data_IF_566416620760
#
_entry.id   IF_566416620760
#
_cell.length_a   1.000
_cell.length_b   1.000
_cell.length_c   1.000
_cell.angle_alpha   90.00
_cell.angle_beta   90.00
_cell.angle_gamma   90.00
#
_symmetry.space_group_name_H-M   'P 1'
#
loop_
_entity.id
_entity.type
_entity.pdbx_description
1 polymer ?
#
# COMPACT_ATOMS: atom_id res chain seq x y z
N UNK A 1 -0.71 -26.14 -4.28
CA UNK A 1 -0.44 -25.13 -3.09
C UNK A 1 -2.24 -25.53 -3.08
N UNK A 2 -2.83 -25.33 -2.07
CA UNK A 2 -4.36 -24.75 -1.98
C UNK A 2 -4.50 -23.81 -1.28
N UNK A 3 -4.99 -22.61 -2.15
CA UNK A 3 -5.15 -20.84 -1.86
C UNK A 3 -5.78 -20.73 -0.78
N UNK A 4 -5.41 -19.80 -0.06
CA UNK A 4 -6.27 -19.20 1.27
C UNK A 4 -7.13 -18.64 1.12
N UNK A 5 -8.54 -19.06 1.94
CA UNK A 5 -9.53 -18.08 1.51
C UNK A 5 -9.48 -16.94 2.29
N UNK A 6 -9.75 -15.88 1.36
CA UNK A 6 -9.86 -14.49 1.92
C UNK A 6 -11.18 -13.79 1.79
N UNK A 7 -11.42 -12.44 2.92
CA UNK A 7 -12.23 -11.46 2.79
C UNK A 7 -11.68 -10.47 2.72
N UNK A 8 -12.67 -9.72 1.72
CA UNK A 8 -12.30 -7.51 1.69
C UNK A 8 -13.42 -7.27 2.51
N UNK A 9 -12.64 -6.30 3.46
CA UNK A 9 -13.66 -5.55 4.29
C UNK A 9 -13.37 -4.23 3.93
N UNK A 10 -14.50 -3.59 3.68
CA UNK A 10 -15.33 -2.66 2.39
C UNK A 10 -15.52 -3.21 0.86
N UNK A 11 -16.95 -2.74 0.66
CA UNK A 11 -17.63 -3.25 -0.87
C UNK A 11 -17.20 -2.11 -1.82
N UNK A 12 -17.61 -0.90 -1.68
CA UNK A 12 -17.89 -0.10 -2.42
C UNK A 12 -16.46 1.31 -2.96
N UNK A 13 -16.01 1.05 -1.95
CA UNK A 13 -14.62 1.78 -1.78
C UNK A 13 -13.14 1.72 -2.41
N UNK A 14 -12.52 2.84 -3.34
CA UNK A 14 -11.73 2.33 -4.37
C UNK A 14 -10.95 1.16 -3.85
N UNK A 15 -10.13 1.42 -2.84
CA UNK A 15 -8.72 0.33 -2.39
C UNK A 15 -9.68 -1.00 -2.20
N UNK A 16 -11.26 -1.10 -2.07
CA UNK A 16 -11.87 -2.23 -1.44
C UNK A 16 -11.85 -2.68 -3.01
N UNK A 17 -12.10 -2.16 -3.94
CA UNK A 17 -12.18 -2.43 -5.20
C UNK A 17 -11.03 -2.41 -6.05
N UNK A 18 -9.92 -2.25 -5.65
CA UNK A 18 -9.00 -2.70 -6.01
C UNK A 18 -7.89 -3.66 -5.31
N UNK A 19 -8.67 -4.46 -4.22
CA UNK A 19 -8.17 -5.32 -3.34
C UNK A 19 -8.96 -6.60 -3.96
N UNK A 20 -10.57 -6.22 -4.71
CA UNK A 20 -11.29 -7.33 -5.25
C UNK A 20 -10.41 -7.34 -6.49
N UNK A 21 -9.88 -7.01 -7.79
CA UNK A 21 -9.45 -6.06 -8.88
C UNK A 21 -8.03 -7.72 -8.41
N UNK A 22 -7.67 -7.41 -7.82
CA UNK A 22 -6.06 -8.10 -7.51
C UNK A 22 -5.78 -9.46 -7.28
N UNK A 23 -7.23 -9.70 -5.71
CA UNK A 23 -7.39 -11.05 -5.60
C UNK A 23 -7.89 -12.07 -6.30
N UNK A 24 -8.83 -11.51 -7.20
CA UNK A 24 -9.61 -12.28 -8.59
C UNK A 24 -8.74 -13.35 -9.25
N UNK A 25 -7.32 -13.08 -9.51
CA UNK A 25 -6.40 -14.31 -10.42
C UNK A 25 -5.27 -14.21 -9.27
N UNK A 26 -5.79 -14.07 -7.89
CA UNK A 26 -4.14 -14.16 -7.16
C UNK A 26 -4.02 -15.42 -6.68
N UNK A 27 -2.74 -15.90 -7.36
CA UNK A 27 -1.98 -17.72 -7.13
C UNK A 27 -2.31 -18.25 -5.38
N UNK A 28 -2.17 -17.35 -4.54
CA UNK A 28 -2.01 -17.62 -3.28
C UNK A 28 -3.36 -17.75 -2.42
N UNK A 29 -3.83 -16.25 -2.93
CA UNK A 29 -5.19 -16.02 -2.01
C UNK A 29 -6.64 -16.55 -2.85
N UNK A 30 -7.81 -16.93 -2.41
CA UNK A 30 -8.44 -16.78 -3.28
C UNK A 30 -9.91 -15.55 -2.32
N UNK A 31 -10.25 -14.81 -3.23
CA UNK A 31 -11.38 -13.93 -3.16
C UNK A 31 -12.93 -14.98 -2.43
N UNK A 32 -12.87 -15.11 -1.38
CA UNK A 32 -14.48 -15.77 -0.97
C UNK A 32 -15.64 -14.97 -0.19
N UNK A 33 -15.24 -13.86 0.47
CA UNK A 33 -16.40 -13.17 0.49
C UNK A 33 -15.33 -11.70 0.20
N UNK A 34 -16.84 -10.90 0.37
CA UNK A 34 -16.73 -9.71 0.48
C UNK A 34 -17.57 -8.93 1.11
N UNK A 35 -17.50 -8.06 2.64
CA UNK A 35 -18.08 -7.13 3.74
C UNK A 35 -18.62 -6.07 3.63
N UNK A 36 -19.15 -5.60 3.75
CA UNK A 36 -19.48 -4.29 3.27
C UNK A 36 -20.18 -3.59 4.51
N UNK A 37 -20.33 -1.96 4.40
CA UNK A 37 -21.64 -1.25 5.29
C UNK A 37 -22.59 -1.68 5.26
N UNK A 38 -24.06 -1.32 5.87
CA UNK A 38 -25.67 -2.02 5.76
C UNK A 38 -26.30 -1.36 4.20
N UNK A 39 -25.23 -0.24 3.85
CA UNK A 39 -26.30 -0.15 1.95
C UNK A 39 -25.87 -0.85 1.33
N UNK A 40 -25.09 -2.13 1.15
CA UNK A 40 -24.71 -2.69 0.45
C UNK A 40 -25.11 -4.15 0.94
N UNK A 41 -25.74 -4.64 2.27
CA UNK A 41 -25.95 -5.69 2.88
C UNK A 41 -26.55 -6.71 1.94
N UNK A 42 -26.59 -7.75 1.91
CA UNK A 42 -27.02 -8.83 1.05
C UNK A 42 -27.21 -8.58 -0.50
N UNK A 43 -26.57 -7.69 -1.36
CA UNK A 43 -26.54 -7.22 -2.61
C UNK A 43 -25.70 -8.25 -3.15
N UNK A 44 -25.82 -8.19 -4.39
CA UNK A 44 -25.00 -9.26 -5.02
C UNK A 44 -24.10 -8.40 -5.40
N UNK A 45 -22.59 -8.96 -5.08
CA UNK A 45 -21.85 -8.03 -5.38
C UNK A 45 -21.37 -6.93 -6.64
N UNK A 46 -22.02 -8.19 -7.84
CA UNK A 46 -22.13 -6.91 -9.09
C UNK A 46 -23.11 -5.87 -9.29
N UNK A 47 -23.94 -5.30 -8.17
CA UNK A 47 -25.06 -4.23 -8.43
C UNK A 47 -23.95 -3.65 -7.09
N UNK A 48 -22.60 -3.60 -7.02
CA UNK A 48 -22.16 -2.66 -6.40
C UNK A 48 -21.20 -1.92 -7.48
N UNK A 49 -21.43 -0.57 -7.52
CA UNK A 49 -20.92 0.19 -8.29
C UNK A 49 -19.47 0.04 -8.35
N UNK A 50 -18.95 0.22 -9.72
CA UNK A 50 -17.26 0.24 -10.05
C UNK A 50 -16.81 1.10 -10.34
N UNK A 51 -15.81 1.60 -9.23
CA UNK A 51 -15.36 2.96 -9.05
C UNK A 51 -13.76 3.18 -10.14
N UNK A 52 -12.89 2.03 -10.51
CA UNK A 52 -12.03 2.23 -10.94
C UNK A 52 -12.31 2.36 -12.75
N UNK A 53 -11.04 3.14 -13.04
CA UNK A 53 -10.92 3.68 -14.29
C UNK A 53 -10.95 2.01 -15.14
N UNK A 54 -10.16 1.16 -14.57
CA UNK A 54 -9.82 -0.02 -15.82
C UNK A 54 -11.24 -0.88 -15.07
N UNK A 55 -11.61 -1.78 -16.47
CA UNK A 55 -12.47 -2.95 -16.15
C UNK A 55 -12.80 -3.23 -15.25
N UNK A 56 -14.13 -3.75 -15.06
CA UNK A 56 -14.17 -4.79 -13.75
C UNK A 56 -13.50 -6.27 -14.16
N UNK A 57 -13.17 -6.51 -13.51
CA UNK A 57 -13.17 -8.10 -13.60
C UNK A 57 -14.18 -9.12 -13.18
N UNK A 58 -14.23 -10.13 -13.83
CA UNK A 58 -15.05 -11.56 -13.96
C UNK A 58 -14.85 -11.64 -12.17
N UNK A 59 -15.48 -11.02 -11.24
CA UNK A 59 -15.49 -11.44 -9.89
C UNK A 59 -16.81 -12.66 -9.60
N UNK A 60 -16.38 -13.66 -8.52
CA UNK A 60 -17.04 -14.57 -8.16
C UNK A 60 -18.47 -14.04 -7.99
N UNK A 61 -19.40 -14.66 -8.40
CA UNK A 61 -20.78 -14.62 -7.46
C UNK A 61 -21.12 -14.59 -6.26
N UNK A 62 -21.33 -13.39 -5.56
CA UNK A 62 -21.67 -13.21 -4.38
C UNK A 62 -22.06 -12.62 -3.92
N UNK A 63 -23.32 -12.64 -2.30
CA UNK A 63 -23.53 -11.34 -2.12
C UNK A 63 -22.17 -10.56 -0.88
N UNK A 64 -22.95 -8.76 -0.83
CA UNK A 64 -22.02 -8.23 0.09
C UNK A 64 -22.52 -8.87 1.62
N UNK A 65 -21.67 -9.36 2.29
CA UNK A 65 -21.87 -9.47 3.68
C UNK A 65 -21.57 -8.19 4.44
N UNK A 66 -22.44 -8.43 6.09
CA UNK A 66 -22.52 -7.43 6.78
C UNK A 66 -20.77 -7.56 7.50
N UNK A 67 -20.42 -6.17 7.71
CA UNK A 67 -19.16 -5.86 7.86
C UNK A 67 -19.26 -6.25 9.63
N UNK A 68 -20.50 -6.22 10.50
CA UNK A 68 -20.24 -5.95 11.62
C UNK A 68 -21.01 -7.15 12.67
N UNK A 69 -21.59 -8.42 11.26
CA UNK A 69 -22.38 -9.20 11.71
C UNK A 69 -21.33 -10.22 12.66
N UNK A 70 -21.62 -10.82 13.46
CA UNK A 70 -20.86 -11.84 13.89
C UNK A 70 -20.94 -13.08 13.75
N UNK A 71 -22.15 -13.44 13.44
CA UNK A 71 -22.62 -14.37 13.14
C UNK A 71 -22.16 -14.91 11.60
N UNK A 72 -22.18 -13.57 10.70
CA UNK A 72 -21.55 -14.01 9.56
C UNK A 72 -20.24 -14.20 9.24
N UNK A 73 -19.17 -13.47 10.87
CA UNK A 73 -17.82 -13.22 10.89
C UNK A 73 -17.46 -14.92 11.29
N UNK A 74 -18.40 -15.39 12.55
CA UNK A 74 -18.03 -16.79 13.00
C UNK A 74 -18.75 -18.03 11.23
N UNK A 75 -19.55 -17.88 10.97
CA UNK A 75 -19.33 -18.65 9.71
C UNK A 75 -18.56 -18.62 8.76
N UNK A 76 -18.03 -17.43 8.48
CA UNK A 76 -16.75 -17.20 7.48
C UNK A 76 -15.44 -17.79 8.11
N UNK A 77 -15.71 -17.87 9.51
CA UNK A 77 -14.50 -18.53 9.89
C UNK A 77 -14.35 -20.05 9.69
N UNK A 78 -15.59 -20.34 10.22
CA UNK A 78 -15.81 -22.46 9.74
C UNK A 78 -15.76 -22.94 8.60
N UNK A 79 -16.14 -21.59 7.58
CA UNK A 79 -16.03 -21.87 6.29
C UNK A 79 -14.49 -22.25 5.72
N UNK A 80 -13.62 -21.83 6.45
CA UNK A 80 -12.07 -21.64 6.55
C UNK A 80 -11.66 -20.46 5.59
N UNK A 81 -12.26 -19.13 5.98
CA UNK A 81 -11.72 -18.19 5.71
C UNK A 81 -10.89 -17.98 6.90
N UNK A 82 -9.61 -17.35 7.23
CA UNK A 82 -8.13 -16.96 7.31
C UNK A 82 -7.59 -15.76 7.72
N UNK A 83 -7.78 -14.92 6.33
CA UNK A 83 -7.62 -13.56 6.38
C UNK A 83 -8.93 -12.40 5.95
N UNK A 84 -8.17 -11.29 6.18
CA UNK A 84 -9.06 -10.25 6.17
C UNK A 84 -8.27 -9.39 5.42
N UNK A 85 -8.25 -8.52 4.30
CA UNK A 85 -7.89 -7.36 3.81
C UNK A 85 -8.89 -6.42 4.32
N UNK A 86 -8.49 -5.67 4.80
CA UNK A 86 -9.88 -4.24 5.43
C UNK A 86 -9.26 -2.93 5.00
N UNK A 87 -9.94 -2.14 4.29
CA UNK A 87 -10.29 -1.05 3.56
C UNK A 87 -11.09 0.08 4.03
N UNK A 88 -11.71 -0.16 5.45
CA UNK A 88 -12.10 0.33 6.04
C UNK A 88 -12.16 2.08 6.65
N UNK A 89 -12.99 3.09 6.29
CA UNK A 89 -11.98 3.91 6.97
C UNK A 89 -11.50 4.07 8.35
N UNK A 90 -10.83 4.63 9.09
CA UNK A 90 -10.01 4.62 10.48
C UNK A 90 -10.92 4.67 11.61
N UNK A 91 -11.73 5.26 11.52
CA UNK A 91 -12.99 4.81 12.57
C UNK A 91 -13.95 3.76 12.07
N UNK A 92 -14.14 3.16 11.62
CA UNK A 92 -14.94 2.08 11.44
C UNK A 92 -13.94 1.11 11.65
N UNK A 93 -12.52 0.85 11.44
CA UNK A 93 -11.21 -0.09 11.19
C UNK A 93 -11.25 -0.36 12.81
N UNK A 94 -11.09 1.13 13.74
CA UNK A 94 -11.49 0.64 15.14
C UNK A 94 -12.00 0.62 16.04
N UNK A 95 -13.15 0.10 15.61
CA UNK A 95 -13.88 -0.56 15.74
C UNK A 95 -14.48 -2.32 15.45
N UNK A 96 -14.13 -2.26 14.07
CA UNK A 96 -14.64 -3.70 13.40
C UNK A 96 -13.38 -4.36 13.23
N UNK A 97 -12.43 -4.22 13.18
CA UNK A 97 -11.13 -4.75 12.78
C UNK A 97 -10.97 -6.06 14.09
N UNK A 98 -11.16 -5.54 15.41
CA UNK A 98 -10.94 -6.52 16.29
C UNK A 98 -11.75 -7.76 16.14
N UNK A 99 -13.09 -7.50 16.14
CA UNK A 99 -14.18 -8.59 15.67
C UNK A 99 -13.98 -9.75 14.79
N UNK A 100 -13.08 -9.29 13.70
CA UNK A 100 -12.28 -10.02 12.73
C UNK A 100 -11.16 -11.02 13.17
N UNK A 101 -10.40 -10.42 14.21
CA UNK A 101 -9.15 -10.78 14.83
C UNK A 101 -9.18 -11.91 16.18
N UNK A 102 -10.92 -11.54 17.01
CA UNK A 102 -10.65 -12.11 18.20
C UNK A 102 -11.44 -13.52 17.35
N UNK A 103 -12.15 -13.38 16.41
CA UNK A 103 -13.11 -14.58 15.95
C UNK A 103 -11.87 -15.85 14.84
N UNK A 104 -10.45 -15.31 15.10
CA UNK A 104 -9.17 -16.07 14.95
C UNK A 104 -8.62 -16.02 13.45
N UNK A 105 -9.20 -14.67 12.94
CA UNK A 105 -8.56 -14.36 10.95
C UNK A 105 -7.34 -13.34 11.76
N UNK A 106 -6.50 -13.51 10.59
CA UNK A 106 -5.48 -12.58 10.51
C UNK A 106 -5.93 -11.72 9.51
N UNK A 107 -6.11 -9.84 9.86
CA UNK A 107 -6.45 -9.33 9.28
C UNK A 107 -5.15 -7.77 9.08
N UNK A 108 -4.93 -8.02 8.06
CA UNK A 108 -4.28 -7.10 7.38
C UNK A 108 -4.89 -5.53 6.92
N UNK A 109 -4.70 -4.63 7.73
CA UNK A 109 -5.31 -3.14 7.38
C UNK A 109 -4.78 -2.01 6.35
N UNK A 110 -4.97 -1.33 5.61
CA UNK A 110 -4.58 -0.23 5.18
C UNK A 110 -5.31 0.81 5.75
N UNK A 111 -5.97 0.90 7.07
CA UNK A 111 -6.56 1.86 7.64
C UNK A 111 -5.35 2.60 8.82
N UNK A 112 -5.76 3.75 9.06
CA UNK A 112 -4.60 4.52 9.94
C UNK A 112 -4.80 3.95 11.69
N UNK A 113 -5.97 3.33 11.78
CA UNK A 113 -5.94 3.48 12.73
C UNK A 113 -5.78 2.66 13.86
N UNK A 114 -4.38 1.68 13.57
CA UNK A 114 -3.50 0.48 14.18
C UNK A 114 -2.07 0.91 14.06
N UNK A 115 -1.91 1.75 12.92
CA UNK A 115 -0.44 2.25 12.57
C UNK A 115 0.70 2.25 13.87
N UNK A 116 0.25 3.03 14.71
CA UNK A 116 1.01 3.34 16.17
C UNK A 116 0.70 2.40 17.60
N UNK A 117 -0.22 1.31 17.30
CA UNK A 117 -0.91 0.60 18.76
C UNK A 117 0.58 -0.56 18.56
N UNK A 118 0.60 -0.36 19.86
CA UNK A 118 1.93 -1.30 20.30
C UNK A 118 1.45 -2.64 20.10
N UNK A 119 1.90 -4.06 19.49
CA UNK A 119 1.32 -5.21 19.14
C UNK A 119 0.83 -5.49 17.73
N UNK A 120 0.61 -4.11 17.04
CA UNK A 120 0.47 -4.35 15.51
C UNK A 120 1.26 -3.99 14.59
N UNK A 121 2.16 -4.60 13.76
CA UNK A 121 3.43 -4.09 13.30
C UNK A 121 2.90 -3.52 11.99
N UNK A 122 3.84 -2.22 11.61
CA UNK A 122 3.54 -1.40 10.30
C UNK A 122 4.59 -2.01 9.73
N UNK A 123 4.46 -2.38 8.53
CA UNK A 123 5.09 -3.02 7.54
C UNK A 123 5.12 -2.31 6.29
N UNK A 124 6.99 -2.07 5.77
CA UNK A 124 6.98 -2.73 4.44
C UNK A 124 7.90 -3.74 4.02
N UNK A 125 7.52 -4.16 3.26
CA UNK A 125 8.34 -5.73 3.38
C UNK A 125 9.70 -5.40 2.48
N UNK A 126 10.20 -4.25 1.91
CA UNK A 126 11.94 -4.52 1.76
C UNK A 126 12.61 -3.52 2.88
N UNK A 127 11.60 -2.62 3.68
CA UNK A 127 11.96 -1.82 4.57
C UNK A 127 12.40 -2.42 5.92
N UNK A 128 11.36 -3.14 6.64
CA UNK A 128 11.62 -3.84 7.88
C UNK A 128 10.88 -5.34 7.94
N UNK A 129 10.84 -6.25 6.94
CA UNK A 129 10.17 -7.36 7.30
C UNK A 129 10.52 -8.15 8.35
N UNK A 130 11.09 -7.99 9.34
CA UNK A 130 11.43 -8.34 10.99
C UNK A 130 10.13 -8.10 11.98
N UNK A 131 9.39 -7.04 11.71
CA UNK A 131 8.96 -6.32 12.44
C UNK A 131 7.53 -7.38 12.42
N UNK A 132 7.66 -8.14 11.50
CA UNK A 132 6.17 -9.20 11.71
C UNK A 132 6.33 -9.95 12.26
N UNK A 133 7.88 -10.79 12.05
CA UNK A 133 7.97 -11.96 13.26
C UNK A 133 8.01 -11.50 14.47
N UNK A 134 8.00 -10.95 15.21
CA UNK A 134 8.15 -10.06 16.54
C UNK A 134 7.65 -10.40 17.74
N UNK A 135 6.02 -10.80 17.21
CA UNK A 135 4.82 -11.05 17.83
C UNK A 135 3.88 -12.19 17.98
N UNK A 136 5.18 -12.64 17.36
CA UNK A 136 4.70 -14.79 17.02
C UNK A 136 3.86 -15.23 16.27
N UNK A 137 2.37 -16.15 16.05
CA UNK A 137 1.33 -15.75 15.33
C UNK A 137 1.10 -14.34 14.62
N UNK A 138 0.97 -14.12 13.39
CA UNK A 138 0.61 -12.89 13.38
C UNK A 138 -1.11 -12.87 13.48
N UNK A 139 -1.83 -11.98 13.92
CA UNK A 139 -3.12 -11.65 14.54
C UNK A 139 -3.62 -10.26 13.14
N UNK A 140 -2.80 -9.48 13.37
CA UNK A 140 -3.40 -7.94 12.72
C UNK A 140 -1.59 -7.55 12.43
N UNK A 141 -1.89 -7.06 10.74
CA UNK A 141 -0.67 -5.95 10.77
C UNK A 141 -1.10 -4.64 9.61
N UNK A 142 -0.56 -3.90 9.75
CA UNK A 142 -0.70 -2.78 9.02
C UNK A 142 0.48 -2.16 7.71
N UNK A 143 -0.39 -2.16 6.69
CA UNK A 143 0.22 -1.45 5.61
C UNK A 143 0.47 0.54 6.05
N UNK A 144 1.59 1.03 5.90
CA UNK A 144 1.55 2.76 6.19
C UNK A 144 1.03 3.53 4.84
N UNK A 145 0.88 4.68 5.01
CA UNK A 145 -0.03 5.49 4.40
C UNK A 145 0.59 5.38 2.89
N UNK A 146 0.24 6.09 2.03
CA UNK A 146 0.65 5.95 0.79
C UNK A 146 1.23 6.95 0.04
N UNK A 147 1.80 8.14 0.45
CA UNK A 147 2.31 9.03 0.34
C UNK A 147 3.76 8.67 1.22
N UNK A 148 4.08 7.86 2.51
CA UNK A 148 5.62 7.27 2.86
C UNK A 148 6.48 6.57 1.20
N UNK A 149 5.80 5.86 0.98
CA UNK A 149 6.13 4.58 0.14
C UNK A 149 7.15 5.44 -1.08
N UNK A 150 6.55 6.39 -1.48
CA UNK A 150 7.90 6.91 -3.06
C UNK A 150 8.99 7.70 -1.88
N UNK A 151 8.64 8.15 -0.58
CA UNK A 151 9.86 8.94 0.01
C UNK A 151 10.62 7.47 1.15
N UNK A 152 10.45 6.26 1.54
CA UNK A 152 10.95 6.02 2.18
C UNK A 152 11.74 4.73 1.28
N UNK A 153 11.36 4.19 0.41
CA UNK A 153 12.04 3.18 0.35
C UNK A 153 13.70 4.09 -0.83
N UNK A 154 13.77 5.08 -1.14
CA UNK A 154 15.24 5.50 -1.86
C UNK A 154 15.92 6.58 -0.51
N UNK A 155 14.88 6.80 0.35
CA UNK A 155 15.69 7.21 1.71
C UNK A 155 16.20 6.44 2.74
N UNK A 156 15.96 4.99 2.57
CA UNK A 156 16.46 4.10 3.11
C UNK A 156 17.85 3.32 2.73
N UNK A 157 17.59 3.42 1.16
CA UNK A 157 18.82 2.95 0.51
C UNK A 157 19.96 3.99 1.02
N UNK A 158 19.46 5.65 0.60
CA UNK A 158 20.59 6.28 1.18
C UNK A 158 21.09 6.21 2.09
N UNK A 159 20.16 6.10 3.46
CA UNK A 159 20.53 6.04 4.35
C UNK A 159 21.26 5.17 4.89
N UNK A 160 21.12 3.77 4.98
CA UNK A 160 21.78 3.08 4.61
C UNK A 160 23.36 3.18 4.50
N UNK A 161 23.36 3.98 3.09
CA UNK A 161 25.10 3.92 2.39
C UNK A 161 25.48 5.53 3.01
N UNK A 162 25.03 6.44 3.20
CA UNK A 162 25.45 7.66 3.44
C UNK A 162 25.04 8.56 4.52
N UNK A 163 24.36 8.05 5.21
CA UNK A 163 23.68 8.63 6.49
C UNK A 163 23.27 9.82 6.43
N UNK A 164 21.64 9.47 6.11
CA UNK A 164 21.10 10.65 6.02
C UNK A 164 20.64 11.46 7.36
N UNK A 165 20.91 13.25 7.53
CA UNK A 165 20.75 13.45 8.69
C UNK A 165 19.69 14.41 8.52
N UNK A 166 19.05 15.08 7.48
CA UNK A 166 17.69 15.72 7.26
C UNK A 166 17.02 15.70 6.19
N UNK A 167 15.94 15.72 6.18
CA UNK A 167 15.12 15.82 4.66
C UNK A 167 14.07 16.86 4.99
N UNK A 168 13.72 17.12 3.75
CA UNK A 168 12.54 17.92 3.08
C UNK A 168 11.85 17.53 1.75
N UNK A 169 10.59 17.25 2.22
CA UNK A 169 9.63 17.07 1.36
C UNK A 169 8.52 17.22 1.49
N UNK A 170 8.04 17.62 -0.32
CA UNK A 170 6.78 18.17 -0.84
C UNK A 170 6.07 16.64 -1.78
N UNK A 171 5.03 17.17 -1.20
CA UNK A 171 3.73 16.05 -2.06
C UNK A 171 3.15 16.06 -3.20
N UNK A 172 2.67 15.56 -4.34
CA UNK A 172 1.54 16.08 -4.88
C UNK A 172 0.50 14.84 -4.78
N UNK A 173 -0.56 14.75 -4.31
CA UNK A 173 -1.09 13.64 -4.45
C UNK A 173 -2.62 13.65 -4.95
N UNK A 174 -2.90 12.74 -5.68
CA UNK A 174 -4.08 11.89 -6.31
C UNK A 174 -5.46 12.00 -5.43
N UNK A 175 -6.21 12.87 -6.43
CA UNK A 175 -7.52 12.70 -5.60
C UNK A 175 -8.23 11.38 -4.97
N UNK A 176 -7.70 10.56 -5.99
CA UNK A 176 -8.15 9.09 -4.79
C UNK A 176 -7.73 8.65 -4.12
N UNK A 177 -6.91 9.50 -3.11
CA UNK A 177 -6.17 9.53 -1.95
C UNK A 177 -7.49 9.91 -0.67
N UNK A 178 -8.42 10.71 -1.32
CA UNK A 178 -9.14 11.25 -0.69
C UNK A 178 -10.53 10.76 -0.54
N UNK A 179 -10.63 9.61 -1.34
CA UNK A 179 -11.31 8.68 -1.79
C UNK A 179 -12.75 8.83 -2.94
N UNK A 180 -13.74 7.82 -3.27
CA UNK A 180 -14.20 7.77 -4.17
C UNK A 180 -15.13 9.42 -4.78
N UNK A 181 -15.79 9.79 -3.25
CA UNK A 181 -16.93 10.69 -3.27
C UNK A 181 -15.96 11.86 -3.40
N UNK A 182 -14.87 12.27 -2.79
CA UNK A 182 -14.03 13.35 -3.00
C UNK A 182 -13.51 13.68 -4.24
N UNK A 183 -12.71 12.54 -4.78
CA UNK A 183 -12.50 12.46 -6.33
C UNK A 183 -13.76 13.04 -7.36
N UNK A 184 -15.11 12.31 -7.21
CA UNK A 184 -15.79 12.49 -8.11
C UNK A 184 -16.39 14.40 -7.86
N UNK A 185 -16.61 14.53 -6.58
CA UNK A 185 -16.48 16.28 -6.21
C UNK A 185 -15.54 17.14 -6.94
N UNK A 186 -14.45 16.73 -6.88
CA UNK A 186 -13.31 17.74 -7.18
C UNK A 186 -12.95 17.68 -8.99
N UNK A 187 -13.47 16.39 -9.58
CA UNK A 187 -13.64 16.15 -11.26
C UNK A 187 -14.40 17.45 -11.95
N UNK A 188 -15.90 16.94 -10.84
CA UNK A 188 -16.79 17.74 -11.57
C UNK A 188 -17.00 19.43 -11.79
N UNK A 189 -15.98 19.67 -10.43
CA UNK A 189 -16.08 21.24 -9.38
C UNK A 189 -14.91 21.92 -10.69
N UNK A 190 -13.77 20.70 -11.09
CA UNK A 190 -12.55 21.29 -11.88
C UNK A 190 -12.12 22.41 -11.19
N UNK A 191 -11.52 21.52 -9.68
CA UNK A 191 -10.82 22.58 -8.70
C UNK A 191 -10.96 21.64 -7.46
N UNK A 192 -9.85 21.84 -6.82
CA UNK A 192 -9.64 20.57 -5.63
C UNK A 192 -8.94 21.49 -4.49
N UNK A 193 -9.51 21.16 -3.06
CA UNK A 193 -8.80 22.04 -2.11
C UNK A 193 -7.07 21.36 -1.59
N UNK A 194 -6.60 21.87 -1.50
CA UNK A 194 -4.66 21.93 -1.88
C UNK A 194 -4.65 20.93 -0.46
N UNK A 195 -5.04 21.53 0.70
CA UNK A 195 -4.98 20.97 2.37
C UNK A 195 -5.03 19.59 2.25
N UNK A 196 -4.16 19.43 2.97
CA UNK A 196 -4.19 17.85 3.11
C UNK A 196 -4.09 17.90 5.13
N UNK A 197 -4.93 18.18 6.16
CA UNK A 197 -4.39 18.26 7.14
C UNK A 197 -4.02 17.32 7.86
N UNK A 198 -2.91 16.96 8.62
CA UNK A 198 -2.39 15.96 9.32
C UNK A 198 -1.51 14.66 8.50
N UNK A 199 -1.74 14.60 7.50
CA UNK A 199 -0.73 14.29 6.65
C UNK A 199 0.86 13.94 6.33
N UNK A 200 1.50 15.60 7.06
CA UNK A 200 2.65 15.86 7.23
C UNK A 200 3.18 15.01 8.19
N UNK A 201 2.66 15.35 9.15
CA UNK A 201 2.65 14.51 10.46
C UNK A 201 2.91 13.07 10.38
N UNK A 202 1.83 12.36 10.07
CA UNK A 202 1.63 11.09 9.83
C UNK A 202 2.86 10.34 9.06
N UNK A 203 2.74 11.14 7.86
CA UNK A 203 4.02 10.66 6.97
C UNK A 203 5.06 10.66 7.88
N UNK A 204 5.94 11.69 8.78
CA UNK A 204 7.10 11.94 9.79
C UNK A 204 7.06 10.64 10.55
N UNK A 205 5.87 10.87 11.24
CA UNK A 205 5.47 9.21 12.09
C UNK A 205 5.72 7.67 11.55
N UNK A 206 4.82 8.19 10.65
CA UNK A 206 5.49 6.74 10.06
C UNK A 206 6.56 6.70 9.87
N UNK A 207 7.41 7.21 8.80
CA UNK A 207 8.92 7.17 8.35
C UNK A 207 9.93 7.03 9.94
N UNK A 208 9.63 7.36 10.79
CA UNK A 208 10.55 7.13 12.11
C UNK A 208 10.23 5.63 12.38
N UNK A 209 8.68 5.34 12.49
CA UNK A 209 8.70 3.71 13.11
C UNK A 209 9.19 3.07 12.38
N UNK A 210 8.80 3.25 11.21
CA UNK A 210 9.51 1.79 10.12
C UNK A 210 10.87 1.79 9.60
N UNK A 211 11.30 2.88 10.16
CA UNK A 211 12.86 2.90 9.94
C UNK A 211 13.68 3.36 10.62
N UNK A 212 13.27 3.55 12.06
CA UNK A 212 14.39 3.81 13.44
C UNK A 212 14.80 5.34 12.94
N UNK A 213 14.57 6.10 12.15
CA UNK A 213 15.02 7.22 12.03
C UNK A 213 14.84 8.24 12.58
N UNK A 214 15.23 9.07 13.65
CA UNK A 214 14.70 10.57 14.11
C UNK A 214 15.57 11.80 14.00
N UNK A 215 16.00 11.92 12.40
CA UNK A 215 16.78 13.05 12.43
C UNK A 215 15.72 14.36 12.03
N UNK A 216 16.00 15.60 11.54
CA UNK A 216 15.40 16.57 11.40
C UNK A 216 14.20 16.50 9.84
N UNK A 217 12.91 16.80 10.11
CA UNK A 217 11.83 16.11 9.03
C UNK A 217 10.96 17.84 8.64
N UNK A 218 11.21 18.08 7.59
CA UNK A 218 10.39 19.31 7.20
C UNK A 218 9.29 18.72 6.14
N UNK A 219 7.72 18.32 6.02
CA UNK A 219 7.32 17.84 5.21
C UNK A 219 6.12 19.17 4.87
N UNK A 220 5.80 19.10 3.60
CA UNK A 220 4.33 19.77 3.04
C UNK A 220 3.48 18.60 2.24
N UNK A 221 1.99 18.69 2.17
CA UNK A 221 1.03 17.65 1.84
C UNK A 221 0.63 18.45 0.75
N UNK A 222 0.65 18.38 -0.34
CA UNK A 222 -1.19 19.27 -1.06
C UNK A 222 -1.60 17.73 -2.24
N UNK A 223 -2.89 18.34 -2.35
CA UNK A 223 -3.60 17.76 -3.22
C UNK A 223 -3.67 18.06 -4.55
N UNK A 224 -3.55 17.36 -5.75
CA UNK A 224 -3.56 17.93 -6.89
C UNK A 224 -4.87 17.46 -7.78
N UNK A 225 -5.12 18.29 -9.18
CA UNK A 225 -6.13 17.75 -10.01
C UNK A 225 -5.49 16.98 -10.67
N UNK A 226 -5.62 15.17 -10.52
CA UNK A 226 -4.70 14.23 -10.79
C UNK A 226 -5.89 12.85 -10.17
N UNK A 227 -6.23 11.67 -10.64
CA UNK A 227 -7.02 11.03 -10.13
C UNK A 227 -5.79 10.05 -9.54
N UNK A 228 -5.15 9.48 -10.07
CA UNK A 228 -4.12 8.81 -9.30
C UNK A 228 -2.63 9.43 -9.19
N UNK A 229 -1.67 8.65 -8.20
CA UNK A 229 -0.52 8.76 -8.22
C UNK A 229 -0.08 9.47 -6.93
N UNK A 230 1.12 9.40 -6.23
CA UNK A 230 1.78 10.74 -5.46
C UNK A 230 3.14 10.74 -6.05
N UNK A 231 2.98 11.74 -6.04
CA UNK A 231 4.85 12.55 -6.49
C UNK A 231 5.46 13.40 -5.20
N UNK A 232 6.28 12.82 -4.50
CA UNK A 232 7.33 13.62 -3.95
C UNK A 232 8.49 13.85 -4.45
N UNK A 233 8.61 15.27 -4.11
CA UNK A 233 9.89 16.29 -4.26
C UNK A 233 10.68 16.08 -3.03
N UNK A 234 11.87 15.94 -2.92
CA UNK A 234 12.64 15.17 -1.54
C UNK A 234 13.97 16.15 -1.93
N UNK A 235 14.76 16.74 -0.93
CA UNK A 235 15.76 16.96 -0.43
C UNK A 235 16.22 16.55 0.45
N UNK A 236 17.98 15.85 0.37
CA UNK A 236 18.71 15.08 1.68
C UNK A 236 19.57 15.68 1.87
N UNK A 237 19.75 16.01 3.28
CA UNK A 237 20.98 16.31 3.72
C UNK A 237 21.79 15.00 4.26
N UNK A 238 23.44 14.56 3.71
CA UNK A 238 23.80 13.12 4.32
C UNK A 238 25.01 13.47 4.77
N UNK A 239 25.71 12.46 5.38
CA UNK A 239 26.86 12.97 6.24
C UNK A 239 28.41 12.63 5.69
N UNK A 240 28.45 11.66 4.71
CA UNK A 240 29.32 11.34 3.81
C UNK A 240 28.93 12.22 2.17
N UNK A 241 30.18 12.39 1.76
CA UNK A 241 30.29 12.94 0.39
C UNK A 241 29.46 12.11 -0.73
N UNK A 242 28.86 12.99 -1.40
CA UNK A 242 28.46 11.81 -2.56
C UNK A 242 28.10 12.66 -3.96
N UNK A 243 27.84 12.22 -4.95
CA UNK A 243 27.97 12.74 -5.97
C UNK A 243 26.12 11.98 -6.99
N UNK A 244 26.02 12.07 -8.11
CA UNK A 244 25.46 11.64 -9.05
C UNK A 244 25.30 10.57 -9.25
N UNK A 245 26.80 9.83 -9.74
CA UNK A 245 26.98 8.40 -10.03
C UNK A 245 26.85 7.70 -8.41
N UNK A 246 27.06 7.83 -7.56
CA UNK A 246 27.13 7.49 -6.25
C UNK A 246 26.09 7.16 -5.78
N UNK A 247 25.17 8.03 -5.81
CA UNK A 247 23.64 8.37 -5.95
C UNK A 247 23.32 7.23 -6.53
N UNK A 248 22.70 7.26 -8.12
CA UNK A 248 22.70 5.98 -8.53
C UNK A 248 23.10 4.68 -8.63
N UNK A 249 24.14 4.46 -8.27
CA UNK A 249 24.69 3.15 -8.31
C UNK A 249 24.03 2.61 -7.10
N UNK A 250 24.07 3.02 -5.63
CA UNK A 250 23.19 2.67 -4.32
C UNK A 250 21.85 2.61 -4.69
N UNK A 251 21.15 3.60 -5.28
CA UNK A 251 19.56 3.44 -5.54
C UNK A 251 19.77 1.82 -6.39
N UNK A 252 20.16 2.06 -7.38
CA UNK A 252 20.18 0.50 -8.30
C UNK A 252 20.54 -0.71 -7.25
N UNK A 253 21.97 -0.56 -6.78
CA UNK A 253 22.42 -1.98 -6.09
C UNK A 253 21.62 -2.02 -4.67
N UNK A 254 20.75 -1.29 -4.33
CA UNK A 254 19.73 -1.91 -3.34
C UNK A 254 18.40 -2.01 -3.78
N UNK A 255 17.94 -1.69 -4.81
CA UNK A 255 16.98 -2.02 -5.70
C UNK A 255 16.47 -3.98 -6.11
N UNK A 256 18.18 -3.86 -6.41
CA UNK A 256 18.56 -5.11 -6.94
C UNK A 256 18.80 -6.43 -5.50
N UNK A 257 19.47 -6.21 -4.41
CA UNK A 257 19.49 -6.54 -3.35
C UNK A 257 17.67 -6.85 -2.91
N UNK A 258 16.68 -6.04 -2.49
CA UNK A 258 15.39 -6.02 -2.37
C UNK A 258 14.51 -6.64 -2.87
N UNK A 259 15.03 -7.31 -4.65
CA UNK A 259 14.03 -8.11 -5.21
C UNK A 259 13.62 -9.44 -4.79
N UNK A 260 11.98 -9.72 -5.07
CA UNK A 260 11.51 -10.90 -4.31
C UNK A 260 11.03 -11.50 -5.32
N UNK A 261 10.25 -12.57 -5.29
CA UNK A 261 9.70 -13.97 -6.24
C UNK A 261 8.51 -13.62 -5.57
N UNK A 262 7.77 -12.73 -4.55
CA UNK A 262 6.13 -12.77 -4.10
C UNK A 262 5.48 -12.58 -5.29
N UNK A 263 4.30 -13.06 -5.42
CA UNK A 263 3.60 -12.66 -6.84
C UNK A 263 3.12 -10.94 -6.81
N UNK A 264 2.55 -10.07 -5.78
CA UNK A 264 2.70 -8.79 -5.65
C UNK A 264 4.05 -7.79 -6.08
N UNK A 265 5.23 -9.17 -5.86
CA UNK A 265 6.47 -7.80 -5.57
C UNK A 265 6.62 -7.61 -7.14
N UNK A 266 7.02 -5.85 -7.62
CA UNK A 266 7.69 -5.57 -8.43
C UNK A 266 9.23 -6.43 -8.75
N UNK A 267 9.36 -5.91 -10.52
CA UNK A 267 10.62 -7.21 -10.70
C UNK A 267 11.90 -6.29 -10.24
N UNK A 268 11.47 -4.80 -9.66
CA UNK A 268 12.69 -4.20 -9.23
C UNK A 268 11.70 -2.98 -7.91
N UNK A 269 12.52 -2.97 -6.72
CA UNK A 269 11.06 -2.07 -5.92
C UNK A 269 11.35 -0.67 -6.49
N UNK A 270 12.93 -0.33 -6.81
CA UNK A 270 13.41 1.29 -7.49
C UNK A 270 13.66 1.46 -8.61
N UNK A 271 12.91 1.94 -9.84
CA UNK A 271 13.05 2.38 -11.25
C UNK A 271 14.03 3.68 -11.00
N UNK A 272 14.91 3.64 -11.86
CA UNK A 272 15.37 4.84 -12.41
C UNK A 272 15.17 5.80 -13.75
N UNK A 273 14.70 6.68 -13.40
CA UNK A 273 15.06 7.46 -15.06
C UNK A 273 15.15 8.59 -14.91
N UNK A 274 15.79 9.36 -16.01
CA UNK A 274 16.01 11.13 -16.01
C UNK A 274 15.27 11.55 -15.19
N UNK A 275 13.87 11.98 -15.49
CA UNK A 275 13.02 12.43 -15.32
C UNK A 275 11.11 11.84 -15.20
N UNK A 276 10.41 12.15 -14.23
CA UNK A 276 8.92 11.57 -13.59
C UNK A 276 8.02 12.26 -14.74
N UNK A 277 7.67 11.04 -15.67
CA UNK A 277 6.12 11.57 -16.27
C UNK A 277 4.62 10.65 -15.58
N UNK A 278 4.20 11.48 -15.02
CA UNK A 278 3.19 11.14 -14.08
C UNK A 278 2.49 9.93 -14.76
N UNK A 279 1.92 10.37 -15.68
CA UNK A 279 1.41 9.51 -16.30
C UNK A 279 1.91 7.84 -16.74
N UNK A 280 2.96 8.28 -17.89
CA UNK A 280 3.34 6.75 -17.97
C UNK A 280 4.00 6.39 -17.16
N UNK A 281 4.55 6.41 -16.03
CA UNK A 281 4.91 5.91 -14.94
C UNK A 281 3.80 5.46 -14.01
N UNK A 282 2.69 5.58 -14.19
CA UNK A 282 1.56 5.12 -12.70
C UNK A 282 1.76 3.88 -12.73
N UNK A 283 1.56 2.80 -13.70
CA UNK A 283 1.64 1.72 -13.71
C UNK A 283 2.92 0.55 -13.81
N UNK A 284 3.85 1.40 -13.54
CA UNK A 284 5.26 0.88 -13.37
C UNK A 284 5.52 -0.02 -12.43
N UNK A 285 5.98 -1.26 -13.35
CA UNK A 285 6.07 -2.96 -12.84
C UNK A 285 7.90 -3.33 -11.98
N UNK A 286 8.51 -2.46 -12.19
CA UNK A 286 9.92 -2.70 -11.49
C UNK A 286 10.66 -3.28 -12.85
N UNK A 287 10.16 -3.21 -14.16
CA UNK A 287 10.79 -3.66 -15.51
C UNK A 287 10.43 -2.66 -16.74
N UNK A 288 9.42 -2.22 -16.75
CA UNK A 288 8.64 -1.14 -17.78
C UNK A 288 7.61 -0.39 -17.03
N UNK A 289 6.72 0.29 -18.29
CA UNK A 289 6.09 1.63 -17.97
C UNK A 289 4.58 0.84 -18.82
N UNK A 290 3.54 -0.21 -18.35
CA UNK A 290 2.63 -0.44 -19.09
C UNK A 290 1.44 0.30 -19.06
N UNK A 291 1.46 0.96 -20.29
CA UNK A 291 0.14 2.04 -20.79
C UNK A 291 -1.29 1.38 -20.58
N UNK A 292 -1.26 0.31 -20.33
CA UNK A 292 -2.51 -0.19 -20.41
C UNK A 292 -2.42 -1.69 -19.55
N UNK A 293 -2.32 -1.58 -18.54
CA UNK A 293 -2.27 -2.68 -17.49
C UNK A 293 -3.56 -3.41 -17.23
N UNK A 294 -3.66 -4.70 -17.22
CA UNK A 294 -4.68 -5.04 -16.04
C UNK A 294 -4.80 -5.68 -15.09
N UNK A 295 -4.40 -5.00 -13.80
CA UNK A 295 -4.06 -5.09 -12.76
C UNK A 295 -4.88 -6.40 -12.12
N UNK A 296 -5.91 -6.86 -12.40
CA UNK A 296 -6.40 -8.54 -12.28
C UNK A 296 -5.73 -9.39 -12.75
N UNK A 297 -4.56 -9.07 -14.11
CA UNK A 297 -3.86 -10.31 -14.24
C UNK A 297 -2.31 -9.88 -13.50
N UNK A 298 -1.98 -8.79 -13.95
CA UNK A 298 -0.63 -8.41 -13.55
C UNK A 298 -0.55 -7.63 -12.31
N UNK A 299 0.03 -8.65 -11.01
CA UNK A 299 0.25 -8.61 -9.80
C UNK A 299 1.54 -7.59 -9.74
N UNK A 300 1.83 -7.02 -10.62
CA UNK A 300 3.52 -6.12 -10.51
C UNK A 300 3.12 -4.84 -10.81
N UNK A 301 2.02 -4.71 -12.04
CA UNK A 301 2.06 -3.70 -12.59
C UNK A 301 1.54 -2.20 -11.56
N UNK A 302 2.35 -1.34 -11.09
CA UNK A 302 2.25 -0.14 -9.97
C UNK A 302 2.37 -0.16 -8.84
N UNK A 303 3.49 -1.30 -8.49
CA UNK A 303 3.93 -1.79 -7.82
C UNK A 303 5.83 -1.39 -7.62
N UNK A 304 6.24 -0.46 -8.45
CA UNK A 304 7.36 0.08 -8.23
C UNK A 304 7.68 1.33 -8.00
N UNK A 305 8.61 1.72 -7.48
CA UNK A 305 8.39 2.84 -6.70
C UNK A 305 9.29 4.11 -8.06
N UNK A 306 9.17 4.94 -8.98
CA UNK A 306 10.05 5.55 -10.03
C UNK A 306 10.69 6.47 -9.45
N UNK A 307 11.74 6.66 -9.39
CA UNK A 307 12.76 7.44 -8.92
C UNK A 307 13.58 8.72 -10.09
N UNK A 308 13.35 9.65 -10.12
CA UNK A 308 13.94 10.62 -11.14
C UNK A 308 14.45 11.76 -10.66
N UNK A 309 15.34 12.83 -11.45
CA UNK A 309 15.68 14.37 -11.55
C UNK A 309 16.75 14.19 -10.21
N UNK A 310 17.30 13.62 -9.89
CA UNK A 310 18.22 12.86 -9.41
C UNK A 310 19.52 13.84 -9.66
N UNK A 311 19.99 14.66 -8.42
CA UNK A 311 21.11 15.99 -8.41
C UNK A 311 21.70 16.16 -7.07
N UNK A 312 22.86 16.10 -7.23
CA UNK A 312 24.12 16.48 -5.97
C UNK A 312 24.41 17.79 -6.27
N UNK A 313 23.38 18.96 -5.64
CA UNK A 313 23.98 20.51 -6.05
C UNK A 313 24.90 20.39 -5.12
N UNK A 314 24.94 19.97 -4.28
CA UNK A 314 26.75 19.67 -3.23
C UNK A 314 26.98 18.41 -2.53
N UNK A 315 28.70 18.09 -2.23
CA UNK A 315 29.02 16.92 -1.77
C UNK A 315 27.89 16.31 -0.56
N UNK A 316 27.29 16.84 0.17
CA UNK A 316 26.33 16.79 1.09
C UNK A 316 24.76 17.00 1.02
N UNK A 317 24.44 17.00 -0.28
CA UNK A 317 23.11 17.37 -0.90
C UNK A 317 22.29 17.06 -1.66
N UNK A 318 21.62 16.10 -1.75
CA UNK A 318 20.83 14.83 -2.63
C UNK A 318 19.46 15.38 -2.91
N UNK A 319 19.25 16.08 -4.40
CA UNK A 319 17.67 15.29 -5.21
C UNK A 319 17.45 14.74 -5.65
N UNK A 320 16.19 14.19 -5.09
CA UNK A 320 15.55 13.56 -6.40
C UNK A 320 13.66 13.76 -5.61
N UNK A 321 13.23 13.12 -6.70
CA UNK A 321 11.58 13.32 -7.28
C UNK A 321 11.48 11.71 -7.10
N UNK A 322 10.35 10.79 -6.15
CA UNK A 322 10.06 9.89 -6.77
C UNK A 322 8.10 9.57 -6.80
N UNK A 323 7.62 8.67 -7.38
CA UNK A 323 6.81 8.46 -8.05
C UNK A 323 5.86 6.89 -7.59
N UNK A 324 4.58 6.76 -7.08
CA UNK A 324 4.51 5.68 -7.02
C UNK A 324 2.01 5.56 -7.53
N UNK A 325 1.88 4.47 -7.68
CA UNK A 325 0.33 4.33 -7.42
C UNK A 325 0.13 3.92 -6.34
N UNK A 326 -0.53 5.49 -5.87
CA UNK A 326 -1.34 5.18 -4.46
C UNK A 326 -2.55 4.42 -3.95
N UNK A 327 -3.50 4.13 -4.68
CA UNK A 327 -4.09 2.85 -4.47
C UNK A 327 -3.62 1.54 -5.04
N UNK A 328 -3.09 1.32 -5.72
CA UNK A 328 -2.11 -0.30 -5.90
C UNK A 328 -0.78 -0.11 -4.86
N UNK A 329 0.21 0.08 -5.28
CA UNK A 329 1.43 -0.16 -4.33
C UNK A 329 1.44 0.74 -2.96
N UNK A 330 0.61 2.18 -2.84
CA UNK A 330 0.13 2.64 -1.41
C UNK A 330 -0.56 2.31 -0.61
N UNK A 331 -1.20 1.07 -1.04
CA UNK A 331 -2.89 0.63 -0.39
C UNK A 331 -2.87 -1.13 -0.90
N UNK A 332 -3.66 -1.06 -1.74
CA UNK A 332 -4.74 -2.53 -2.10
C UNK A 332 -3.15 -3.70 -2.49
N UNK A 333 -2.64 -2.99 -3.44
CA UNK A 333 -1.20 -4.34 -3.83
C UNK A 333 0.15 -4.09 -2.57
N UNK A 334 0.28 -2.96 -1.83
CA UNK A 334 0.90 -2.68 -0.82
C UNK A 334 0.91 -3.63 0.79
N UNK A 335 -0.43 -4.11 0.74
CA UNK A 335 -1.90 -4.80 1.76
C UNK A 335 -1.18 -6.12 1.22
N UNK A 336 -1.50 -6.32 0.01
CA UNK A 336 -1.37 -7.92 0.00
C UNK A 336 -0.40 -8.31 -0.29
N UNK A 337 0.88 -7.75 -0.69
CA UNK A 337 1.83 -7.55 -0.70
C UNK A 337 2.82 -8.08 0.75
N UNK A 338 2.31 -7.59 1.63
CA UNK A 338 2.77 -7.72 3.05
C UNK A 338 2.07 -8.79 3.56
N UNK A 339 0.75 -9.67 3.05
CA UNK A 339 0.22 -10.65 3.72
C UNK A 339 0.47 -11.57 2.59
N UNK A 340 1.33 -12.01 1.62
CA UNK A 340 2.08 -12.91 0.87
C UNK A 340 3.43 -13.05 1.64
N UNK A 341 4.21 -11.75 1.90
CA UNK A 341 5.59 -11.98 2.98
C UNK A 341 4.99 -12.56 4.23
N UNK A 342 3.67 -12.46 5.05
CA UNK A 342 3.46 -13.35 6.20
C UNK A 342 3.10 -14.52 5.64
N UNK A 343 3.14 -14.73 4.37
CA UNK A 343 2.56 -16.43 4.14
C UNK A 343 3.81 -17.22 3.71
N UNK A 344 4.55 -16.52 3.25
CA UNK A 344 6.12 -16.79 2.63
C UNK A 344 6.91 -17.22 4.28
N UNK A 345 6.87 -16.16 5.56
CA UNK A 345 7.29 -16.68 6.54
C UNK A 345 6.68 -17.61 7.60
N UNK A 346 5.63 -18.03 6.96
CA UNK A 346 5.13 -19.32 7.70
C UNK A 346 4.21 -18.27 8.92
N UNK A 347 3.67 -17.37 8.95
CA UNK A 347 3.19 -16.78 10.22
C UNK A 347 1.52 -16.32 9.95
N UNK A 348 1.05 -16.83 9.37
CA UNK A 348 -0.53 -17.12 9.05
C UNK A 348 -0.85 -18.29 9.43
N UNK A 349 -2.23 -18.54 10.31
CA UNK A 349 -2.65 -19.50 10.44
C UNK A 349 -2.59 -20.71 9.66
N UNK A 350 -2.28 -21.85 9.92
CA UNK A 350 -2.45 -23.09 9.08
C UNK A 350 -3.79 -23.47 9.12
N UNK A 351 -5.47 -23.10 8.12
CA UNK A 351 -6.29 -23.88 8.77
C UNK A 351 -5.65 -25.32 8.71
N UNK A 352 -6.48 -25.78 10.13
CA UNK A 352 -6.71 -27.71 10.04
C UNK A 352 -7.33 -28.24 9.34
N UNK A 353 -6.55 -28.72 8.63
CA UNK A 353 -7.60 -29.99 7.60
C UNK A 353 -8.39 -30.23 8.36
N UNK A 354 -9.42 -30.31 8.33
CA UNK A 354 -10.60 -31.10 8.73
C UNK A 354 -10.65 -32.28 7.89
N UNK A 355 -10.48 -33.68 8.66
CA UNK A 355 -10.62 -34.96 7.77
C UNK A 355 -11.77 -35.46 7.14
#
# INVERSE_FOLDING_TARGET
MQRLKVVVLGAGGLVAQRLQQRLVHHPWFRLTAVAGSPRFRGKPLSDVPWALDEQRPDLPEMSVEDVADEATISRLVEDGVSVAFSSLPSEEARRLEPMWVEAGMTVFSNAGAYRGVSGVPLVIPEVNPEALGQTGLLRHACATNCTLLPLVLPLASLHEAFGVQSYRMRSEQGLSGGGHAYMQQAMAEGSVDTSIPGEAEKTATELEHVLGWSGQASLSCQRVMRSDGHHVFVELEVEQEVDHDAVQTVLKQWSERHRSTLPSAPHQPLMLVPSIDVESHLFADGSGYPQRPDPAMDLKAGMAIVVGNIACPTPHLVRFEAFSHNTIRGAAGGVIYLAELAHDMQLLPVNPVHP
#
